data_IF_210696471369
#
_entry.id   IF_210696471369
#
_cell.length_a   1.000
_cell.length_b   1.000
_cell.length_c   1.000
_cell.angle_alpha   90.00
_cell.angle_beta   90.00
_cell.angle_gamma   90.00
#
_symmetry.space_group_name_H-M   'P 1'
#
loop_
_entity.id
_entity.type
_entity.pdbx_description
1 polymer ?
#
# COMPACT_ATOMS: atom_id res chain seq x y z
N UNK A 1 -10.14 -44.54 22.03
CA UNK A 1 -11.30 -43.43 22.05
C UNK A 1 -10.70 -42.11 22.26
N UNK A 2 -10.74 -41.22 21.81
CA UNK A 2 -11.67 -40.96 20.09
C UNK A 2 -10.75 -39.38 19.95
N UNK A 3 -9.90 -39.86 17.85
CA UNK A 3 -9.25 -38.90 17.77
C UNK A 3 -10.24 -38.29 16.71
N UNK A 4 -10.56 -36.75 17.03
CA UNK A 4 -11.36 -35.98 16.37
C UNK A 4 -10.83 -35.93 15.10
N UNK A 5 -10.30 -36.56 14.18
CA UNK A 5 -9.78 -35.79 12.80
C UNK A 5 -10.94 -35.31 11.92
N UNK A 6 -10.55 -33.85 11.60
CA UNK A 6 -11.90 -32.94 11.03
C UNK A 6 -11.00 -32.46 9.36
N UNK A 7 -10.97 -33.24 8.61
CA UNK A 7 -10.28 -33.06 7.20
C UNK A 7 -11.68 -32.64 6.60
N UNK A 8 -11.28 -31.34 5.83
CA UNK A 8 -11.75 -31.01 4.39
C UNK A 8 -12.45 -29.20 4.55
N UNK A 9 -12.30 -28.39 3.98
CA UNK A 9 -11.76 -28.32 2.74
C UNK A 9 -10.68 -27.12 2.79
N UNK A 10 -10.30 -27.23 1.20
CA UNK A 10 -9.53 -26.46 1.06
C UNK A 10 -9.39 -24.76 0.98
N UNK A 11 -8.07 -23.74 1.05
CA UNK A 11 -7.27 -22.69 1.10
C UNK A 11 -7.54 -21.87 1.87
N UNK A 12 -8.06 -22.75 3.50
CA UNK A 12 -7.92 -21.70 4.84
C UNK A 12 -6.45 -21.74 5.54
N UNK A 13 -5.70 -22.66 5.20
CA UNK A 13 -4.70 -22.71 6.64
C UNK A 13 -3.53 -22.29 6.51
N UNK A 14 -2.92 -21.00 5.88
CA UNK A 14 -1.93 -20.12 6.05
C UNK A 14 -2.68 -18.81 6.61
N UNK A 15 -3.63 -18.41 7.73
CA UNK A 15 -4.02 -17.17 7.92
C UNK A 15 -4.48 -16.81 9.34
N UNK A 16 -4.38 -18.69 10.11
CA UNK A 16 -4.60 -18.58 10.93
C UNK A 16 -3.18 -18.45 12.45
N UNK A 17 -2.49 -18.77 11.97
CA UNK A 17 -0.74 -19.15 12.82
C UNK A 17 -0.49 -17.48 13.08
N UNK A 18 -0.69 -16.12 12.03
CA UNK A 18 -0.61 -14.96 12.36
C UNK A 18 -1.09 -14.04 13.19
N UNK A 19 -2.23 -14.71 13.42
CA UNK A 19 -3.39 -13.54 13.63
C UNK A 19 -3.68 -13.36 15.39
N UNK A 20 -2.44 -13.52 16.04
CA UNK A 20 -2.41 -13.64 17.25
C UNK A 20 -2.98 -12.21 18.04
N UNK A 21 -1.48 -11.18 17.55
CA UNK A 21 -1.21 -10.11 18.62
C UNK A 21 -0.79 -8.82 17.07
N UNK A 22 -0.14 -9.09 16.42
CA UNK A 22 0.11 -7.66 15.39
C UNK A 22 -0.63 -7.48 14.69
N UNK A 23 -1.48 -8.42 14.11
CA UNK A 23 -2.42 -7.94 13.40
C UNK A 23 -4.01 -6.87 14.17
N UNK A 24 -4.34 -7.20 15.37
CA UNK A 24 -5.15 -6.32 15.97
C UNK A 24 -4.64 -5.24 15.92
N UNK A 25 -3.45 -5.29 16.27
CA UNK A 25 -2.51 -3.94 16.36
C UNK A 25 -2.69 -3.29 14.86
N UNK A 26 -2.51 -3.08 13.87
CA UNK A 26 -2.30 -3.19 12.20
C UNK A 26 -3.73 -2.88 11.73
N UNK A 27 -5.19 -3.65 12.03
CA UNK A 27 -6.49 -3.81 12.44
C UNK A 27 -6.86 -2.46 12.65
N UNK A 28 -6.67 -1.63 14.15
CA UNK A 28 -6.25 -0.40 14.55
C UNK A 28 -5.69 0.86 13.60
N UNK A 29 -4.99 0.57 12.91
CA UNK A 29 -4.47 1.72 12.08
C UNK A 29 -5.17 2.58 11.51
N UNK A 30 -5.56 3.58 11.10
CA UNK A 30 -6.23 4.51 10.75
C UNK A 30 -6.51 3.99 9.10
N UNK A 31 -4.98 3.48 8.19
CA UNK A 31 -5.17 3.30 6.71
C UNK A 31 -6.04 1.57 6.79
N UNK A 32 -5.85 0.81 7.29
CA UNK A 32 -6.79 -0.20 7.74
C UNK A 32 -8.16 -0.24 7.91
N UNK A 33 -8.62 0.57 8.98
CA UNK A 33 -9.81 0.88 8.93
C UNK A 33 -10.39 1.50 7.98
N UNK A 34 -10.01 2.89 6.98
CA UNK A 34 -10.69 3.26 6.03
C UNK A 34 -10.32 2.71 4.18
N UNK A 35 -9.61 0.91 4.51
CA UNK A 35 -8.99 0.17 3.45
C UNK A 35 -8.22 1.14 2.90
N UNK A 36 -7.58 1.86 3.04
CA UNK A 36 -6.56 2.73 2.57
C UNK A 36 -5.52 2.46 2.74
N UNK A 37 -4.62 1.77 2.45
CA UNK A 37 -3.38 1.27 3.53
C UNK A 37 -2.49 2.19 2.97
N UNK A 38 -2.46 2.96 1.67
CA UNK A 38 -1.49 3.85 1.60
C UNK A 38 -1.55 5.26 1.76
N UNK A 39 -2.69 5.49 2.84
CA UNK A 39 -2.79 6.43 2.89
C UNK A 39 -3.47 7.67 2.06
N UNK A 40 -3.75 7.60 1.23
CA UNK A 40 -4.04 8.56 -0.05
C UNK A 40 -5.16 9.35 0.67
N UNK A 41 -4.53 10.67 0.33
CA UNK A 41 -5.51 12.04 1.37
C UNK A 41 -6.78 12.41 0.50
N UNK A 42 -7.87 12.60 1.05
CA UNK A 42 -8.96 13.10 0.37
C UNK A 42 -8.67 14.33 -0.58
N UNK A 43 -9.18 14.48 -2.12
CA UNK A 43 -9.43 15.21 -3.07
C UNK A 43 -10.55 14.55 -3.68
N UNK A 44 -10.92 15.70 -4.57
CA UNK A 44 -12.19 15.81 -5.51
C UNK A 44 -11.87 14.77 -6.73
N UNK A 45 -10.66 13.92 -6.60
CA UNK A 45 -10.93 13.15 -7.50
C UNK A 45 -12.19 11.71 -6.94
N UNK A 46 -12.32 11.39 -8.35
CA UNK A 46 -13.72 10.30 -7.97
C UNK A 46 -12.53 8.84 -8.54
N UNK A 47 -12.18 8.24 -7.33
CA UNK A 47 -11.91 6.99 -7.63
C UNK A 47 -12.37 5.97 -7.56
N UNK A 48 -12.37 4.86 -8.31
CA UNK A 48 -12.91 3.44 -8.00
C UNK A 48 -12.86 3.03 -7.10
N UNK A 49 -14.21 2.84 -6.44
CA UNK A 49 -14.32 2.03 -5.28
C UNK A 49 -14.13 3.01 -3.58
N UNK A 50 -14.20 4.59 -4.10
CA UNK A 50 -14.31 5.06 -2.81
C UNK A 50 -15.80 5.31 -2.44
N UNK A 51 -15.62 5.64 -1.24
CA UNK A 51 -16.87 5.27 -0.66
C UNK A 51 -16.79 6.51 0.68
N UNK A 52 -17.94 7.00 1.16
CA UNK A 52 -18.19 7.68 2.47
C UNK A 52 -17.73 7.50 3.52
N UNK A 53 -16.69 8.07 3.86
CA UNK A 53 -16.13 7.61 5.35
C UNK A 53 -16.08 8.87 6.73
N UNK A 54 -15.66 8.77 7.60
CA UNK A 54 -15.62 9.60 8.82
C UNK A 54 -14.51 10.10 9.28
N UNK A 55 -12.82 9.44 7.93
CA UNK A 55 -12.33 10.12 8.51
C UNK A 55 -12.23 11.57 7.66
N UNK A 56 -11.19 12.57 8.72
CA UNK A 56 -11.20 14.03 7.82
C UNK A 56 -10.60 14.38 6.69
N UNK A 57 -9.25 13.43 6.86
CA UNK A 57 -8.23 13.74 6.12
C UNK A 57 -7.76 12.67 4.91
N UNK A 58 -8.17 11.39 4.91
CA UNK A 58 -7.86 10.44 4.25
C UNK A 58 -8.88 9.72 3.35
N UNK A 59 -9.29 9.15 2.13
CA UNK A 59 -9.90 8.80 1.68
C UNK A 59 -10.21 7.25 2.03
N UNK A 60 -11.72 6.80 1.72
CA UNK A 60 -11.91 5.43 2.67
C UNK A 60 -12.54 4.92 0.90
N UNK A 61 -12.13 3.45 0.81
CA UNK A 61 -12.48 2.59 -0.25
C UNK A 61 -13.14 1.03 0.02
N UNK A 62 -14.39 0.61 -0.36
CA UNK A 62 -14.84 -0.31 -0.46
C UNK A 62 -14.03 -1.69 -0.02
N UNK A 63 -12.56 -1.40 -0.83
CA UNK A 63 -11.82 -2.81 0.04
C UNK A 63 -10.29 -2.28 -0.30
N UNK A 64 -9.61 -3.43 0.13
CA UNK A 64 -7.76 -2.90 0.52
C UNK A 64 -7.38 -2.87 -1.17
N UNK A 65 -7.78 -3.90 -2.15
CA UNK A 65 -7.52 -3.70 -3.10
C UNK A 65 -7.88 -2.36 -3.74
N UNK A 66 -8.93 -1.58 -3.91
CA UNK A 66 -9.33 -0.08 -3.77
C UNK A 66 -8.37 1.04 -3.59
N UNK A 67 -7.88 0.92 -2.40
CA UNK A 67 -6.89 1.58 -1.76
C UNK A 67 -5.80 1.56 -2.30
N UNK A 68 -5.03 0.47 -2.57
CA UNK A 68 -4.04 0.27 -3.45
C UNK A 68 -3.95 0.58 -4.60
N UNK A 69 -4.85 -0.02 -5.33
CA UNK A 69 -5.41 0.96 -6.58
C UNK A 69 -4.98 2.09 -6.56
N UNK A 70 -5.36 2.60 -5.64
CA UNK A 70 -5.59 4.29 -5.54
C UNK A 70 -3.96 5.20 -5.58
N UNK A 71 -3.90 4.44 -4.34
CA UNK A 71 -2.38 4.61 -4.43
C UNK A 71 -1.25 4.24 -5.31
N UNK A 72 -1.30 3.51 -6.27
CA UNK A 72 -0.22 3.06 -7.19
C UNK A 72 -1.18 3.78 -8.47
N UNK A 73 -1.92 4.24 -8.52
CA UNK A 73 -2.41 5.39 -9.95
C UNK A 73 -1.58 6.60 -9.56
N UNK A 74 -1.64 7.00 -8.35
CA UNK A 74 -1.12 8.49 -8.15
C UNK A 74 0.62 8.39 -8.71
N UNK A 75 1.62 7.20 -7.97
CA UNK A 75 2.87 6.77 -8.52
C UNK A 75 3.07 6.54 -9.88
N UNK A 76 2.21 6.07 -10.86
CA UNK A 76 2.25 6.10 -12.58
C UNK A 76 1.46 7.48 -12.54
N UNK A 77 0.49 8.11 -12.34
CA UNK A 77 0.61 9.02 -12.91
C UNK A 77 1.74 10.67 -12.51
N UNK A 78 1.92 10.14 -11.51
CA UNK A 78 3.61 11.22 -11.08
C UNK A 78 4.23 11.30 -11.97
N UNK A 79 5.08 10.05 -12.43
CA UNK A 79 5.75 9.72 -13.28
C UNK A 79 5.82 10.41 -14.80
N UNK A 80 3.73 9.92 -15.35
CA UNK A 80 3.58 10.58 -16.60
C UNK A 80 3.30 12.09 -16.88
N UNK A 81 3.11 12.44 -15.75
CA UNK A 81 1.95 14.15 -16.03
C UNK A 81 3.14 15.08 -15.22
N UNK A 82 4.17 14.37 -14.53
CA UNK A 82 5.62 15.47 -13.95
C UNK A 82 7.10 14.48 -14.32
N UNK A 83 6.96 13.90 -15.37
CA UNK A 83 8.48 13.31 -15.36
C UNK A 83 8.67 12.59 -13.93
N UNK A 84 8.42 12.42 -12.94
CA UNK A 84 8.87 11.71 -11.74
C UNK A 84 9.24 10.16 -11.61
N UNK A 85 10.40 9.90 -11.67
CA UNK A 85 11.00 9.01 -11.79
C UNK A 85 11.96 8.48 -10.85
N UNK A 86 12.10 8.85 -9.87
CA UNK A 86 12.98 9.01 -9.17
C UNK A 86 12.44 8.55 -7.32
N UNK A 87 12.55 7.82 -6.31
CA UNK A 87 12.19 7.60 -5.33
C UNK A 87 11.90 9.08 -4.35
N UNK A 88 13.26 9.68 -4.20
CA UNK A 88 13.25 11.12 -4.35
C UNK A 88 11.60 11.88 -4.69
N UNK A 89 11.77 12.18 -5.71
CA UNK A 89 10.33 12.65 -6.58
C UNK A 89 9.42 12.16 -6.69
N UNK A 90 9.27 10.95 -6.58
CA UNK A 90 7.85 10.20 -5.97
C UNK A 90 7.58 10.26 -4.87
N UNK A 91 8.08 10.02 -3.63
CA UNK A 91 7.71 10.27 -1.81
C UNK A 91 7.65 12.05 -1.88
N UNK A 92 8.37 12.68 -2.55
CA UNK A 92 8.39 14.18 -2.26
C UNK A 92 7.07 14.65 -2.49
N UNK A 93 6.72 14.67 -3.82
CA UNK A 93 5.18 14.56 -4.25
C UNK A 93 3.96 13.65 -3.65
N UNK A 94 4.58 12.85 -3.09
CA UNK A 94 3.21 11.83 -2.38
C UNK A 94 3.25 12.49 -0.81
N UNK A 95 3.68 12.93 0.17
CA UNK A 95 3.98 13.33 1.00
C UNK A 95 5.07 14.75 1.30
N UNK A 96 4.41 15.10 0.94
CA UNK A 96 5.53 17.02 0.86
C UNK A 96 5.69 17.29 2.74
N UNK A 97 6.90 17.55 2.99
CA UNK A 97 7.58 18.19 3.88
C UNK A 97 6.56 19.41 4.53
N UNK A 98 6.34 19.27 5.75
CA UNK A 98 5.59 20.42 6.56
C UNK A 98 6.90 21.00 7.08
N UNK A 99 7.17 19.79 7.82
CA UNK A 99 8.02 19.91 8.75
C UNK A 99 9.29 18.83 8.93
N UNK A 100 9.69 18.57 7.81
CA UNK A 100 10.95 17.05 7.71
C UNK A 100 10.43 15.70 8.63
N UNK A 101 10.20 14.67 7.59
CA UNK A 101 10.71 13.67 7.98
C UNK A 101 11.11 12.72 6.25
N UNK A 102 11.10 13.72 5.46
CA UNK A 102 11.08 13.43 3.99
C UNK A 102 11.97 12.49 3.58
N UNK A 103 13.35 12.45 4.42
CA UNK A 103 14.36 11.34 4.19
C UNK A 103 14.46 10.54 4.54
N UNK A 104 13.99 10.11 5.56
CA UNK A 104 13.82 9.14 6.22
C UNK A 104 12.43 7.77 5.80
N UNK A 105 11.20 8.66 5.48
CA UNK A 105 10.42 8.23 4.19
C UNK A 105 10.98 7.32 2.89
N UNK A 106 11.80 8.46 2.31
CA UNK A 106 12.48 8.72 0.82
C UNK A 106 13.45 7.18 1.24
N UNK A 107 14.81 7.28 2.27
CA UNK A 107 15.68 5.94 2.36
C UNK A 107 14.95 4.59 2.47
N UNK A 108 13.98 4.60 3.26
CA UNK A 108 12.85 3.59 3.66
C UNK A 108 12.53 2.96 2.19
N UNK A 109 11.98 3.97 1.39
CA UNK A 109 11.34 3.33 -0.04
C UNK A 109 11.99 3.03 -0.70
N UNK A 110 12.91 3.91 -0.87
CA UNK A 110 14.21 3.43 -2.19
C UNK A 110 15.11 2.00 -1.99
N UNK A 111 15.31 1.52 -0.25
CA UNK A 111 15.92 0.36 0.20
C UNK A 111 14.84 -0.56 0.43
N UNK A 112 14.02 -0.33 0.58
CA UNK A 112 12.57 -1.48 0.66
C UNK A 112 12.77 -1.85 -1.18
N UNK A 113 12.78 -1.18 -2.32
CA UNK A 113 12.25 -1.16 -2.90
C UNK A 113 13.93 -1.52 -4.44
N UNK A 114 14.92 -1.46 -3.38
CA UNK A 114 16.49 -1.85 -3.96
C UNK A 114 16.91 -1.12 -5.06
N UNK A 115 16.81 0.18 -4.87
CA UNK A 115 17.50 1.49 -5.52
C UNK A 115 17.91 2.08 -4.90
N UNK A 116 18.69 3.17 -5.49
CA UNK A 116 19.06 4.69 -4.77
C UNK A 116 17.56 5.98 -4.96
N UNK A 117 18.33 6.21 -4.18
CA UNK A 117 16.89 7.47 -4.09
C UNK A 117 16.88 8.34 -5.06
N UNK A 118 17.82 8.54 -5.70
CA UNK A 118 18.03 9.81 -6.85
C UNK A 118 18.24 8.72 -8.22
N UNK A 119 18.12 7.54 -7.85
CA UNK A 119 18.73 6.65 -9.55
C UNK A 119 17.20 6.52 -10.22
N UNK A 120 17.44 6.76 -11.34
CA UNK A 120 16.02 6.80 -12.47
C UNK A 120 15.66 5.17 -12.33
N UNK A 121 14.21 5.29 -12.67
CA UNK A 121 13.80 3.77 -12.49
C UNK A 121 12.37 3.89 -13.54
N UNK A 122 12.29 3.00 -13.69
CA UNK A 122 11.19 2.40 -14.05
C UNK A 122 9.89 2.22 -13.28
N UNK A 123 9.19 3.26 -13.12
CA UNK A 123 8.03 3.10 -12.24
C UNK A 123 7.25 2.35 -11.92
N UNK A 124 6.48 1.59 -13.89
CA UNK A 124 5.88 0.35 -13.89
C UNK A 124 7.09 -1.19 -13.02
N UNK A 125 7.72 -1.09 -13.23
CA UNK A 125 8.25 -2.08 -13.17
C UNK A 125 9.07 -2.20 -11.62
N UNK A 126 9.03 -1.18 -10.72
CA UNK A 126 9.38 -1.14 -9.45
C UNK A 126 7.64 -0.92 -8.72
N UNK A 127 7.00 -1.04 -9.19
CA UNK A 127 5.49 -0.28 -8.57
C UNK A 127 4.77 -1.38 -7.33
N UNK A 128 5.45 -2.62 -7.88
CA UNK A 128 5.47 -3.56 -6.70
C UNK A 128 5.03 -3.69 -5.59
N UNK A 129 6.93 -3.02 -5.64
CA UNK A 129 7.90 -3.12 -4.62
C UNK A 129 7.56 -1.85 -3.87
N UNK A 130 7.56 -0.55 -4.73
CA UNK A 130 7.18 0.54 -4.16
C UNK A 130 5.58 0.84 -3.22
N UNK A 131 4.60 0.04 -3.82
CA UNK A 131 3.59 -0.51 -3.18
C UNK A 131 3.84 -1.05 -1.40
N UNK A 132 4.53 -1.65 -1.98
CA UNK A 132 4.87 -2.43 -0.84
C UNK A 132 5.17 -1.78 0.27
N UNK A 133 6.52 -0.95 0.07
CA UNK A 133 7.38 0.21 0.61
C UNK A 133 6.70 1.33 1.61
N UNK A 134 5.66 1.43 0.65
CA UNK A 134 4.75 2.49 1.09
C UNK A 134 4.00 2.13 2.25
N UNK A 135 3.27 0.93 1.62
CA UNK A 135 2.54 0.44 2.72
C UNK A 135 3.26 0.45 4.47
N UNK A 136 3.96 -0.31 3.70
CA UNK A 136 5.01 -1.01 5.45
C UNK A 136 5.31 0.42 6.05
N UNK A 137 5.83 1.52 5.25
CA UNK A 137 6.16 2.82 5.91
C UNK A 137 4.50 3.34 6.78
N UNK A 138 3.73 3.28 5.96
CA UNK A 138 2.31 3.85 6.14
C UNK A 138 1.79 3.27 7.70
N UNK A 139 1.48 2.02 7.46
CA UNK A 139 0.88 1.02 8.57
C UNK A 139 1.53 0.31 9.09
N UNK A 140 3.14 0.36 9.62
CA UNK A 140 4.50 -0.49 10.22
C UNK A 140 3.82 -2.27 9.99
N UNK A 141 3.64 -2.52 8.58
CA UNK A 141 3.56 -3.64 8.57
C UNK A 141 3.03 -3.89 6.89
N UNK A 142 2.89 -4.92 6.20
CA UNK A 142 2.65 -5.52 5.07
C UNK A 142 1.66 -6.74 5.27
N UNK A 143 0.02 -6.80 5.46
CA UNK A 143 -0.44 -7.43 6.29
C UNK A 143 -1.38 -8.36 4.61
N UNK A 144 -0.86 -7.94 3.63
CA UNK A 144 -1.31 -8.27 2.13
C UNK A 144 -0.43 -9.32 1.41
N UNK A 145 -0.50 -10.36 0.79
CA UNK A 145 0.15 -10.84 0.17
C UNK A 145 1.05 -10.81 -1.22
N UNK A 146 2.04 -10.61 -1.69
CA UNK A 146 2.33 -10.28 -3.14
C UNK A 146 1.16 -10.25 -4.05
N UNK A 147 0.92 -11.82 -4.37
CA UNK A 147 -0.26 -12.02 -4.91
C UNK A 147 -1.82 -10.71 -4.97
N UNK A 148 -1.80 -10.41 -4.16
CA UNK A 148 -2.88 -9.55 -3.46
C UNK A 148 -2.58 -7.80 -3.97
N UNK A 149 -1.34 -7.69 -3.79
CA UNK A 149 -0.63 -6.07 -4.09
C UNK A 149 -0.55 -6.49 -5.93
N UNK A 150 -0.34 -7.81 -6.54
CA UNK A 150 0.10 -7.19 -7.95
C UNK A 150 -1.29 -7.36 -8.54
N UNK A 151 -2.16 -8.06 -8.25
CA UNK A 151 -3.97 -8.58 -8.77
C UNK A 151 -4.37 -6.67 -8.17
N UNK A 152 -4.28 -6.00 -7.50
CA UNK A 152 -4.72 -5.13 -7.04
C UNK A 152 -4.18 -3.65 -8.29
N UNK A 153 -3.14 -3.97 -8.87
CA UNK A 153 -2.28 -2.99 -9.79
C UNK A 153 -1.99 -3.52 -11.00
N UNK A 154 -2.78 -4.59 -11.20
CA UNK A 154 -2.26 -5.28 -12.74
C UNK A 154 -2.83 -4.64 -13.73
N UNK A 155 -3.35 -3.83 -13.56
CA UNK A 155 -3.83 -3.06 -15.26
C UNK A 155 -2.59 -1.48 -15.54
N UNK A 156 -1.81 -1.67 -14.50
CA UNK A 156 -0.98 -0.49 -14.12
C UNK A 156 0.37 -1.19 -14.87
N UNK A 157 0.73 -2.75 -14.59
CA UNK A 157 1.69 -3.16 -14.46
C UNK A 157 1.81 -4.15 -15.79
N UNK A 158 0.85 -4.17 -16.51
CA UNK A 158 0.18 -4.75 -17.68
C UNK A 158 0.72 -4.51 -19.13
#
# INVERSE_FOLDING_TARGET
>A
MNKAVLTLGGLGLAYLIYRGSKMLAVDNVRGMRNKNPMNVVKTNIAWDGKVQGDDPTFESFKSYSYGIRAGAKLLTNYEKLYGLNTVRGLISRYAPAHENPTDAYINSVASAAGVGADEQISVKEKLPKLVKAIIHFEIGAVPFSTWYINNSIKELTA
#
